data_IF_765596982261
#
_entry.id   IF_765596982261
#
_cell.length_a   1.000
_cell.length_b   1.000
_cell.length_c   1.000
_cell.angle_alpha   90.00
_cell.angle_beta   90.00
_cell.angle_gamma   90.00
#
_symmetry.space_group_name_H-M   'P 1'
#
loop_
_entity.id
_entity.type
_entity.pdbx_description
1 polymer ?
#
# COMPACT_ATOMS: atom_id res chain seq x y z
N UNK A 1 -14.79 -3.89 -7.24
CA UNK A 1 -15.10 -2.92 -6.56
C UNK A 1 -17.09 -2.83 -6.69
N UNK A 2 -17.55 -3.09 -7.99
CA UNK A 2 -18.88 -2.89 -8.35
C UNK A 2 -19.87 -4.47 -8.41
N UNK A 3 -19.10 -5.28 -7.58
CA UNK A 3 -18.68 -6.70 -7.87
C UNK A 3 -19.88 -7.15 -6.50
N UNK A 4 -20.87 -7.99 -7.00
CA UNK A 4 -21.91 -8.37 -5.87
C UNK A 4 -21.14 -9.14 -4.78
N UNK A 5 -21.43 -8.72 -3.32
CA UNK A 5 -20.55 -9.49 -2.39
C UNK A 5 -19.32 -8.71 -1.89
N UNK A 6 -18.95 -7.44 -3.03
CA UNK A 6 -17.51 -6.17 -1.53
C UNK A 6 -18.44 -6.21 -0.92
N UNK A 7 -17.44 -6.08 -0.18
CA UNK A 7 -17.01 -5.18 1.42
C UNK A 7 -17.14 -3.99 1.13
N UNK A 8 -18.72 -3.57 0.74
CA UNK A 8 -18.56 -1.95 0.24
C UNK A 8 -17.96 -0.97 1.68
N UNK A 9 -18.30 -1.44 2.87
CA UNK A 9 -18.08 -0.79 3.90
C UNK A 9 -16.88 0.35 3.86
N UNK A 10 -15.89 -0.08 3.14
CA UNK A 10 -14.23 0.31 2.91
C UNK A 10 -14.08 1.00 1.67
N UNK A 11 -15.53 1.32 0.91
CA UNK A 11 -15.50 1.70 -0.39
C UNK A 11 -15.17 2.97 -0.38
N UNK A 12 -15.52 3.92 0.07
CA UNK A 12 -15.09 5.27 0.15
C UNK A 12 -13.77 5.50 0.55
N UNK A 13 -13.47 4.77 1.57
CA UNK A 13 -11.87 4.87 1.93
C UNK A 13 -11.21 4.22 0.23
N UNK A 14 -10.97 3.24 -0.23
CA UNK A 14 -10.40 3.14 -1.38
C UNK A 14 -10.97 3.93 -2.46
N UNK A 15 -11.83 4.60 -2.93
CA UNK A 15 -11.77 5.50 -3.74
C UNK A 15 -11.16 6.77 -3.26
N UNK A 16 -11.13 7.64 -2.03
CA UNK A 16 -10.40 8.32 -1.75
C UNK A 16 -8.89 8.51 -1.91
N UNK A 17 -8.28 6.76 -2.01
CA UNK A 17 -6.52 6.77 -2.04
C UNK A 17 -6.55 6.46 -4.05
N UNK A 18 -7.72 6.26 -4.72
CA UNK A 18 -7.59 5.90 -6.14
C UNK A 18 -7.75 7.33 -6.23
N UNK A 19 -8.53 8.14 -5.84
CA UNK A 19 -8.52 9.78 -6.57
C UNK A 19 -6.95 10.45 -5.58
N UNK A 20 -6.23 10.21 -5.25
CA UNK A 20 -5.28 11.00 -3.82
C UNK A 20 -3.60 10.21 -5.55
N UNK A 21 -3.76 8.90 -5.89
CA UNK A 21 -3.20 8.46 -6.67
C UNK A 21 -2.82 8.90 -8.22
N UNK A 22 -4.36 8.98 -8.33
CA UNK A 22 -4.74 9.77 -10.10
C UNK A 22 -4.37 11.65 -10.00
N UNK A 23 -4.20 11.99 -8.66
CA UNK A 23 -2.88 12.95 -9.03
C UNK A 23 -2.18 13.22 -8.49
N UNK A 24 -1.50 12.00 -8.25
CA UNK A 24 0.01 11.97 -8.15
C UNK A 24 0.63 11.67 -9.53
N UNK A 25 -0.58 10.71 -9.93
CA UNK A 25 -0.01 10.72 -11.63
C UNK A 25 0.08 11.58 -12.44
N UNK A 26 -0.55 12.79 -12.05
CA UNK A 26 -1.45 13.83 -12.83
C UNK A 26 0.23 14.76 -12.89
N UNK A 27 0.80 15.14 -11.24
CA UNK A 27 1.55 16.23 -10.78
C UNK A 27 2.94 15.89 -11.17
N UNK A 28 4.16 16.56 -11.28
CA UNK A 28 5.50 16.72 -12.01
C UNK A 28 6.46 16.21 -10.88
N UNK A 29 5.89 16.50 -9.61
CA UNK A 29 6.37 15.34 -8.19
C UNK A 29 7.48 14.16 -9.05
N UNK A 30 8.20 14.13 -8.56
CA UNK A 30 8.71 12.72 -8.15
C UNK A 30 8.12 12.06 -6.77
N UNK A 31 7.01 10.83 -7.38
CA UNK A 31 6.41 10.32 -6.04
C UNK A 31 6.47 8.64 -5.91
N UNK A 32 6.48 8.35 -4.80
CA UNK A 32 6.40 6.59 -4.15
C UNK A 32 4.71 6.81 -3.82
N UNK A 33 4.04 5.95 -4.00
CA UNK A 33 2.92 5.64 -3.28
C UNK A 33 2.83 3.81 -2.83
N UNK A 34 3.04 4.20 -2.00
CA UNK A 34 3.01 2.73 -0.81
C UNK A 34 1.82 2.56 0.02
N UNK A 35 1.14 1.28 -0.21
CA UNK A 35 -0.34 0.77 -0.12
C UNK A 35 -0.11 -0.67 0.59
N UNK A 36 -0.71 -0.98 1.74
CA UNK A 36 -0.51 -2.56 1.94
C UNK A 36 -1.63 -3.71 1.44
N UNK A 37 -1.02 -4.63 0.81
CA UNK A 37 -1.45 -5.44 -0.25
C UNK A 37 -2.77 -6.27 0.40
N UNK A 38 -2.87 -6.24 1.02
CA UNK A 38 -4.35 -6.82 2.09
C UNK A 38 -4.37 -6.26 3.46
N UNK A 39 -4.70 -7.00 4.49
CA UNK A 39 -4.94 -6.75 5.84
C UNK A 39 -3.99 -6.33 6.35
N UNK A 40 -3.81 -4.55 6.63
CA UNK A 40 -2.96 -3.85 7.62
C UNK A 40 -3.65 -3.84 9.29
N UNK A 41 -2.40 -4.89 9.37
CA UNK A 41 -2.68 -5.13 11.21
C UNK A 41 -1.61 -3.89 12.04
N UNK A 42 -2.58 -3.77 12.41
CA UNK A 42 -1.95 -2.55 13.98
C UNK A 42 -2.37 -3.02 14.92
N UNK A 43 -2.34 -4.44 15.44
CA UNK A 43 -1.73 -5.15 16.42
C UNK A 43 -1.28 -6.44 16.46
N UNK A 44 -0.02 -6.16 15.00
CA UNK A 44 0.75 -7.22 14.62
C UNK A 44 2.24 -6.25 15.22
N UNK A 45 2.91 -7.70 15.93
CA UNK A 45 4.48 -6.73 16.22
C UNK A 45 5.25 -7.01 15.22
N UNK A 46 6.34 -6.59 14.94
CA UNK A 46 7.74 -6.55 13.98
C UNK A 46 7.92 -7.41 13.62
N UNK A 47 8.00 -8.29 12.25
CA UNK A 47 8.72 -9.78 12.14
C UNK A 47 10.06 -9.02 11.41
N UNK A 48 10.11 -8.01 11.06
CA UNK A 48 11.36 -7.39 10.31
C UNK A 48 11.76 -7.39 8.73
N UNK A 49 10.58 -7.88 8.10
CA UNK A 49 10.85 -8.51 6.49
C UNK A 49 9.46 -8.30 6.02
N UNK A 50 9.81 -7.87 4.84
CA UNK A 50 8.56 -7.10 4.25
C UNK A 50 9.08 -8.14 2.28
N UNK A 51 7.85 -7.80 1.59
CA UNK A 51 7.99 -7.82 0.39
C UNK A 51 6.83 -7.01 -0.34
N UNK A 52 7.66 -6.70 -1.68
CA UNK A 52 7.19 -5.98 -2.82
C UNK A 52 6.31 -6.55 -3.53
N UNK A 53 4.81 -6.09 -3.82
CA UNK A 53 3.81 -6.90 -4.71
C UNK A 53 3.66 -6.01 -5.97
N UNK A 54 3.35 -6.41 -7.20
CA UNK A 54 2.44 -5.86 -7.94
C UNK A 54 1.00 -5.33 -7.98
N UNK A 55 0.76 -6.14 -7.18
CA UNK A 55 -1.11 -6.16 -6.93
C UNK A 55 -1.30 -6.21 -5.50
N UNK A 56 -2.49 -5.93 -4.68
CA UNK A 56 -3.12 -6.00 -3.90
C UNK A 56 -3.71 -7.46 -4.34
N UNK A 57 -3.59 -8.32 -2.41
CA UNK A 57 -4.52 -9.60 -2.21
C UNK A 57 -5.15 -9.11 -0.81
N UNK A 58 -5.92 -9.76 -0.87
CA UNK A 58 -6.82 -9.85 0.41
C UNK A 58 -6.28 -10.87 1.51
N UNK A 59 -5.80 -12.06 0.74
CA UNK A 59 -5.54 -12.74 1.92
C UNK A 59 -4.10 -12.46 2.55
N UNK A 60 -2.89 -11.49 1.84
CA UNK A 60 -1.81 -10.42 2.34
C UNK A 60 -2.13 -10.11 3.55
N UNK A 61 -1.20 -9.86 4.22
CA UNK A 61 -1.17 -9.02 5.49
C UNK A 61 0.22 -8.11 5.72
N UNK A 62 0.29 -6.85 6.23
CA UNK A 62 1.38 -6.32 6.75
C UNK A 62 1.38 -5.94 8.32
N UNK A 63 2.08 -5.65 9.01
CA UNK A 63 2.15 -5.11 10.05
C UNK A 63 2.11 -3.54 10.16
N UNK A 64 1.80 -2.36 10.74
CA UNK A 64 2.09 -1.27 11.15
C UNK A 64 3.49 -1.25 11.37
N UNK A 65 4.23 -1.75 11.86
CA UNK A 65 6.06 -1.90 12.15
C UNK A 65 6.65 -2.28 10.72
N UNK A 66 6.08 -3.02 9.78
CA UNK A 66 7.10 -3.75 8.70
C UNK A 66 6.53 -3.28 7.84
N UNK A 67 5.53 -2.38 7.81
CA UNK A 67 5.49 -1.21 6.78
C UNK A 67 6.06 -0.55 6.83
N UNK A 68 6.26 0.98 8.46
CA UNK A 68 6.87 1.73 8.49
C UNK A 68 8.73 1.14 7.66
N UNK A 69 9.22 0.18 8.02
CA UNK A 69 10.41 -0.42 7.67
C UNK A 69 9.94 0.22 5.94
N UNK A 70 9.46 -0.72 5.33
CA UNK A 70 8.93 -0.50 3.85
C UNK A 70 9.61 0.76 3.34
N UNK A 71 8.57 1.91 4.35
CA UNK A 71 8.34 3.59 3.68
C UNK A 71 9.97 4.01 4.17
N UNK A 72 10.13 3.83 5.06
CA UNK A 72 11.74 4.34 5.33
C UNK A 72 12.82 3.66 4.70
N UNK A 73 13.24 2.55 4.15
CA UNK A 73 14.10 1.73 3.04
C UNK A 73 13.81 2.84 1.85
N UNK A 74 12.52 2.95 1.46
CA UNK A 74 11.98 3.49 -0.01
C UNK A 74 12.60 5.30 0.18
N UNK A 75 12.39 6.02 1.24
CA UNK A 75 12.70 7.11 1.53
C UNK A 75 14.53 7.23 2.05
N UNK A 76 14.82 6.73 2.17
CA UNK A 76 16.71 6.63 2.43
C UNK A 76 16.94 5.83 1.04
N UNK A 77 16.63 4.79 0.37
CA UNK A 77 17.30 4.50 -0.98
C UNK A 77 15.87 4.27 -1.86
N UNK A 78 15.93 5.28 -2.60
CA UNK A 78 14.54 5.25 -3.45
C UNK A 78 14.59 4.35 -5.15
N UNK A 79 13.68 3.76 -4.82
CA UNK A 79 13.85 2.62 -5.81
C UNK A 79 12.39 2.57 -6.96
N UNK A 80 11.66 3.51 -6.39
CA UNK A 80 10.05 3.89 -7.29
C UNK A 80 9.69 4.99 -7.49
N UNK A 81 10.22 5.36 -8.65
CA UNK A 81 9.73 6.52 -9.39
C UNK A 81 8.28 6.78 -10.05
N UNK A 82 7.58 7.78 -9.30
CA UNK A 82 5.84 7.71 -9.83
C UNK A 82 5.52 6.66 -10.20
N UNK A 83 5.54 5.92 -8.82
CA UNK A 83 5.19 4.28 -9.46
C UNK A 83 4.37 4.34 -7.98
N UNK A 84 3.43 2.93 -7.95
CA UNK A 84 2.61 2.72 -6.84
C UNK A 84 2.85 1.39 -6.64
N UNK A 85 3.25 1.10 -5.63
CA UNK A 85 3.72 -0.64 -5.25
C UNK A 85 2.86 -0.79 -3.27
N UNK A 86 2.38 -2.54 -3.61
CA UNK A 86 1.79 -2.60 -2.43
C UNK A 86 2.83 -3.79 -1.75
N UNK A 87 2.72 -3.56 -0.56
CA UNK A 87 3.67 -3.93 0.65
C UNK A 87 2.86 -5.34 1.38
N UNK A 88 3.57 -6.43 1.70
CA UNK A 88 2.57 -8.00 1.75
C UNK A 88 4.12 -8.17 3.28
N UNK A 89 4.02 -8.96 4.15
CA UNK A 89 4.72 -9.60 5.02
C UNK A 89 5.19 -10.90 3.93
N UNK A 90 6.22 -11.43 4.39
CA UNK A 90 7.09 -11.68 3.95
C UNK A 90 7.41 -13.71 4.51
#
# INVERSE_FOLDING_TARGET
MDEPGYPNEYRAFYLGHAAGLDALRSCDLDWAYVAPAGDFDHDGTRIGRYQIAEHGDPASRITYADFAIALLDEIETPRHHRAAVSIREA
#
